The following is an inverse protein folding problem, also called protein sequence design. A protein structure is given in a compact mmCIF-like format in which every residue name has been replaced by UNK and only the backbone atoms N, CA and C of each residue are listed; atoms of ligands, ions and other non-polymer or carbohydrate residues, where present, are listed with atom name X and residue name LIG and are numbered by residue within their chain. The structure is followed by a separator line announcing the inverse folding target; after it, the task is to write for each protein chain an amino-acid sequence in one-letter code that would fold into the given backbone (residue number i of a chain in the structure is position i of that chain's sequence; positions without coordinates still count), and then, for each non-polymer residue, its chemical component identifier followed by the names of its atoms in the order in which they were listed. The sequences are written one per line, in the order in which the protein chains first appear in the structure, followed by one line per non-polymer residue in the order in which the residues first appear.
data_IF_696389836619
#
_entry.id   IF_696389836619
#
_cell.length_a   1.000
_cell.length_b   1.000
_cell.length_c   1.000
_cell.angle_alpha   90.00
_cell.angle_beta   90.00
_cell.angle_gamma   90.00
#
_symmetry.space_group_name_H-M   'P 1'
#
loop_
_entity.id
_entity.type
_entity.pdbx_description
1 polymer ?
#
# COMPACT_ATOMS: atom_id res chain seq x y z
N UNK A 1 20.85 2.61 29.41
CA UNK A 1 20.28 3.87 29.05
C UNK A 1 20.06 4.26 27.95
N UNK A 2 19.02 4.15 27.20
CA UNK A 2 19.02 3.93 25.94
C UNK A 2 18.67 5.02 25.96
N UNK A 3 19.55 5.92 24.39
CA UNK A 3 18.91 7.41 24.08
C UNK A 3 17.74 7.22 23.49
N UNK A 4 17.27 8.85 23.72
CA UNK A 4 16.15 8.83 22.68
C UNK A 4 16.29 9.29 21.86
N UNK A 5 15.86 8.69 20.57
CA UNK A 5 16.98 9.00 19.35
C UNK A 5 15.86 10.50 19.05
N UNK A 6 17.02 11.21 18.94
CA UNK A 6 17.13 13.04 18.52
C UNK A 6 16.74 12.83 17.00
N UNK A 7 15.26 12.56 16.58
CA UNK A 7 14.75 13.09 15.28
C UNK A 7 15.61 14.32 14.85
N UNK A 8 15.42 15.54 15.62
CA UNK A 8 15.76 16.90 15.12
C UNK A 8 17.05 16.79 14.65
N UNK A 9 18.08 15.99 15.01
CA UNK A 9 19.64 15.59 14.45
C UNK A 9 19.90 14.66 13.40
N UNK A 10 19.35 15.33 12.06
CA UNK A 10 19.48 13.81 10.93
C UNK A 10 19.94 12.76 11.43
N UNK A 11 19.23 11.70 11.20
CA UNK A 11 19.57 10.29 11.41
C UNK A 11 19.55 9.72 10.20
N UNK A 12 20.95 8.11 10.48
CA UNK A 12 20.88 7.42 9.60
C UNK A 12 19.91 6.46 9.47
N UNK A 13 20.03 5.72 8.35
CA UNK A 13 18.63 4.36 8.13
C UNK A 13 19.40 3.42 9.47
N UNK A 14 20.84 3.30 9.80
CA UNK A 14 21.10 2.42 10.77
C UNK A 14 20.85 3.00 12.20
N UNK A 15 20.85 4.14 12.41
CA UNK A 15 20.27 4.58 13.62
C UNK A 15 18.52 4.27 13.63
N UNK A 16 17.68 5.08 12.83
CA UNK A 16 16.70 4.86 12.54
C UNK A 16 16.29 2.95 12.83
N UNK A 17 16.75 2.32 11.97
CA UNK A 17 16.60 0.97 12.64
C UNK A 17 17.02 0.33 13.44
N UNK A 18 17.76 0.82 14.28
CA UNK A 18 18.02 0.28 15.57
C UNK A 18 17.12 1.09 16.61
N UNK A 19 16.27 2.35 16.51
CA UNK A 19 15.66 2.73 17.17
C UNK A 19 14.59 2.01 17.07
N UNK A 20 13.65 1.72 15.83
CA UNK A 20 12.72 0.51 15.66
C UNK A 20 12.65 -1.06 16.22
N UNK A 21 14.06 -1.28 15.88
CA UNK A 21 13.96 -2.64 16.88
C UNK A 21 13.80 -2.06 18.29
N UNK A 22 14.66 -1.15 19.16
CA UNK A 22 14.47 -0.91 20.57
C UNK A 22 13.04 -0.51 20.75
N UNK A 23 12.04 0.22 19.78
CA UNK A 23 10.69 0.63 20.45
C UNK A 23 10.05 -0.65 20.53
N UNK A 24 10.25 -2.23 20.79
CA UNK A 24 9.73 -3.25 21.13
C UNK A 24 10.32 -3.76 22.49
N UNK A 25 9.67 -3.66 23.04
CA UNK A 25 10.21 -4.79 24.33
C UNK A 25 9.82 -5.79 24.01
N UNK A 26 10.49 -6.98 24.76
CA UNK A 26 10.46 -8.55 25.14
C UNK A 26 9.67 -9.48 24.65
N UNK A 27 8.28 -8.30 25.03
CA UNK A 27 6.82 -9.40 24.98
C UNK A 27 6.56 -9.14 23.54
N UNK A 28 6.99 -7.97 22.85
CA UNK A 28 6.55 -7.41 21.47
C UNK A 28 5.50 -5.99 21.64
N UNK A 29 5.51 -6.07 22.70
CA UNK A 29 4.55 -4.51 22.70
C UNK A 29 5.57 -3.39 22.28
N UNK A 30 5.17 -2.57 21.44
CA UNK A 30 5.55 -1.59 20.37
C UNK A 30 5.44 -0.08 21.28
N UNK A 31 6.26 0.26 22.22
CA UNK A 31 6.42 1.65 22.74
C UNK A 31 6.13 2.83 21.45
N UNK A 32 7.07 2.75 20.72
CA UNK A 32 6.51 3.85 19.84
C UNK A 32 5.98 3.15 18.78
N UNK A 33 4.70 3.18 18.26
CA UNK A 33 4.18 2.25 16.87
C UNK A 33 4.43 3.47 15.54
N UNK A 34 4.38 4.99 16.08
CA UNK A 34 4.41 6.00 14.97
C UNK A 34 6.00 5.57 14.27
N UNK A 35 7.28 6.04 14.95
CA UNK A 35 8.52 5.99 14.71
C UNK A 35 8.86 4.47 13.84
N UNK A 36 7.78 3.33 14.51
CA UNK A 36 8.51 2.17 13.64
C UNK A 36 7.31 2.48 12.31
N UNK A 37 6.08 2.53 11.93
CA UNK A 37 5.21 2.68 11.52
C UNK A 37 5.77 3.93 10.13
N UNK A 38 6.52 4.77 10.47
CA UNK A 38 7.06 5.60 9.75
C UNK A 38 7.52 5.27 9.01
N UNK A 39 9.09 4.39 9.72
CA UNK A 39 10.31 4.28 8.87
C UNK A 39 9.94 2.55 8.40
N UNK A 40 8.84 2.09 8.24
CA UNK A 40 9.01 0.96 7.35
C UNK A 40 8.18 1.19 6.54
N UNK A 41 7.40 2.21 6.67
CA UNK A 41 6.50 2.99 5.41
C UNK A 41 7.57 3.71 4.44
N UNK A 42 8.72 4.65 4.88
CA UNK A 42 8.86 5.27 4.48
C UNK A 42 10.46 4.76 3.89
N UNK A 43 10.96 3.95 4.50
CA UNK A 43 12.25 3.47 4.21
C UNK A 43 12.48 3.20 2.69
N UNK A 44 11.65 3.08 1.56
CA UNK A 44 11.74 3.05 0.52
C UNK A 44 12.56 4.42 -0.48
N UNK A 45 12.02 5.38 0.06
CA UNK A 45 12.98 6.56 -0.39
C UNK A 45 14.35 6.70 -0.15
N UNK A 46 14.93 6.05 0.74
CA UNK A 46 16.17 6.05 1.20
C UNK A 46 17.34 4.41 1.17
N UNK A 47 16.00 3.59 1.32
CA UNK A 47 16.62 1.90 0.98
C UNK A 47 15.95 0.96 0.55
N UNK A 48 16.44 0.07 -0.52
CA UNK A 48 15.53 -1.12 -0.81
C UNK A 48 15.11 -1.99 0.28
N UNK A 49 13.22 -2.45 0.15
CA UNK A 49 13.15 -3.29 1.42
C UNK A 49 13.68 -4.33 1.62
N UNK A 50 14.45 -5.31 0.22
CA UNK A 50 15.26 -5.87 0.58
C UNK A 50 16.90 -6.18 1.00
N UNK A 51 17.05 -4.62 0.82
CA UNK A 51 18.56 -4.27 1.73
C UNK A 51 18.69 -4.32 3.06
N UNK A 52 16.86 -3.48 3.23
CA UNK A 52 16.62 -3.45 4.87
C UNK A 52 16.07 -4.65 5.37
N UNK A 53 15.98 -5.61 4.93
CA UNK A 53 15.89 -6.90 5.30
C UNK A 53 17.36 -7.92 5.26
N UNK A 54 18.10 -7.47 4.53
CA UNK A 54 19.55 -8.00 5.01
C UNK A 54 20.01 -7.54 6.14
N UNK A 55 19.59 -5.70 5.95
CA UNK A 55 20.55 -5.50 7.55
C UNK A 55 19.78 -6.22 9.14
N UNK A 56 18.63 -5.81 8.82
CA UNK A 56 17.96 -6.89 9.56
C UNK A 56 18.15 -8.37 10.05
N UNK A 57 18.69 -8.97 9.00
CA UNK A 57 19.30 -10.46 9.25
C UNK A 57 20.74 -10.43 9.61
N UNK A 58 21.49 -9.55 9.37
CA UNK A 58 23.13 -9.06 9.90
C UNK A 58 22.54 -8.98 11.54
N UNK A 59 21.49 -8.20 11.50
CA UNK A 59 22.01 -7.66 13.02
C UNK A 59 21.14 -8.69 13.97
N UNK A 60 20.05 -9.58 13.52
CA UNK A 60 19.56 -10.74 14.10
C UNK A 60 21.34 -11.68 14.45
N UNK A 61 21.72 -11.66 13.45
CA UNK A 61 23.28 -12.94 13.44
C UNK A 61 24.13 -12.12 14.35
N UNK A 62 24.50 -10.67 14.65
CA UNK A 62 25.48 -10.50 15.36
C UNK A 62 24.49 -10.53 17.04
N UNK A 63 23.18 -10.52 17.00
CA UNK A 63 23.09 -10.17 18.25
C UNK A 63 23.32 -12.08 18.91
N UNK A 64 22.98 -12.40 17.70
CA UNK A 64 23.24 -14.34 18.06
C UNK A 64 24.50 -14.47 18.62
N UNK A 65 25.80 -13.94 17.87
CA UNK A 65 27.37 -13.86 18.38
C UNK A 65 27.05 -13.56 19.86
N UNK A 66 26.60 -12.44 19.86
CA UNK A 66 27.08 -11.50 21.30
C UNK A 66 25.80 -11.81 22.32
N UNK A 67 25.08 -12.74 21.88
CA UNK A 67 24.22 -13.89 23.27
C UNK A 67 23.31 -12.61 23.41
N UNK A 68 23.11 -11.57 22.95
CA UNK A 68 21.99 -10.99 23.27
C UNK A 68 20.07 -11.27 22.96
N UNK A 69 19.62 -12.19 23.75
CA UNK A 69 18.30 -12.59 23.78
C UNK A 69 17.07 -11.24 23.70
N UNK A 70 17.30 -10.31 24.15
CA UNK A 70 16.51 -9.52 24.28
C UNK A 70 16.45 -8.22 22.23
N UNK A 71 17.71 -8.81 21.58
CA UNK A 71 17.85 -7.61 20.69
C UNK A 71 17.23 -9.12 19.65
N UNK A 72 17.52 -10.15 20.06
CA UNK A 72 16.93 -11.26 18.74
C UNK A 72 15.25 -11.49 19.07
N UNK A 73 14.84 -11.25 20.15
CA UNK A 73 13.34 -11.40 19.90
C UNK A 73 13.01 -10.03 19.62
N UNK A 74 13.38 -8.56 20.00
CA UNK A 74 13.31 -7.46 19.44
C UNK A 74 12.78 -7.32 18.04
N UNK A 75 14.13 -7.94 17.11
CA UNK A 75 14.42 -7.85 15.76
C UNK A 75 13.56 -9.03 15.31
N UNK A 76 12.82 -10.23 15.84
CA UNK A 76 11.42 -10.94 15.24
C UNK A 76 10.39 -10.21 15.44
N UNK A 77 9.97 -9.46 16.38
CA UNK A 77 8.86 -8.56 16.63
C UNK A 77 8.82 -7.35 15.66
N UNK A 78 9.82 -6.21 15.34
CA UNK A 78 9.87 -5.86 14.03
C UNK A 78 9.59 -6.30 12.57
N UNK A 79 10.46 -7.33 13.04
CA UNK A 79 9.59 -8.04 10.96
C UNK A 79 8.46 -8.86 11.44
N UNK A 80 7.89 -9.64 12.30
CA UNK A 80 6.71 -9.83 12.55
C UNK A 80 5.27 -8.66 12.01
N UNK A 81 5.67 -7.20 12.97
CA UNK A 81 5.19 -6.15 12.73
C UNK A 81 5.05 -6.01 11.42
N UNK A 82 6.32 -6.02 10.27
CA UNK A 82 6.25 -5.02 9.39
C UNK A 82 5.60 -6.12 8.38
N UNK A 83 5.33 -7.47 8.11
CA UNK A 83 4.92 -8.48 7.53
C UNK A 83 3.36 -8.35 7.82
N UNK A 84 3.00 -8.12 8.78
CA UNK A 84 1.58 -7.48 9.77
C UNK A 84 1.29 -6.11 8.82
N UNK A 85 1.75 -5.35 9.04
CA UNK A 85 1.66 -3.95 8.26
C UNK A 85 1.39 -3.75 7.05
N UNK A 86 2.74 -4.38 6.24
CA UNK A 86 2.34 -4.20 4.95
C UNK A 86 2.76 -5.64 4.29
N UNK A 87 1.10 -6.21 4.45
CA UNK A 87 1.89 -7.33 3.66
C UNK A 87 1.86 -7.73 2.02
N UNK A 88 1.22 -6.66 1.40
CA UNK A 88 1.39 -6.80 0.42
C UNK A 88 3.00 -6.77 -0.70
N UNK A 89 4.03 -5.41 0.39
CA UNK A 89 5.20 -5.50 -0.03
C UNK A 89 5.92 -6.80 -0.35
N UNK A 90 5.17 -8.28 0.84
CA UNK A 90 6.16 -8.99 0.94
C UNK A 90 5.90 -10.23 -0.18
N UNK A 91 4.56 -10.03 -0.55
CA UNK A 91 3.91 -10.60 -1.96
C UNK A 91 4.74 -10.21 -3.23
N UNK A 92 4.68 -8.96 -3.24
CA UNK A 92 5.40 -8.01 -4.71
C UNK A 92 6.97 -8.10 -4.70
N UNK A 93 7.38 -8.43 -3.98
CA UNK A 93 8.50 -8.21 -4.01
C UNK A 93 9.51 -9.55 -3.55
N UNK A 94 9.87 -10.48 -4.77
CA UNK A 94 10.44 -11.39 -4.32
C UNK A 94 11.68 -11.22 -3.56
N UNK A 95 12.66 -10.95 -3.95
CA UNK A 95 14.07 -10.65 -2.79
C UNK A 95 13.64 -10.38 -1.70
N UNK A 96 12.75 -9.53 -1.16
CA UNK A 96 12.44 -9.10 0.34
C UNK A 96 11.80 -10.50 0.39
N UNK A 97 10.41 -11.08 0.11
CA UNK A 97 10.80 -12.29 0.75
C UNK A 97 11.52 -13.27 0.71
N UNK A 98 12.33 -13.43 -0.10
CA UNK A 98 13.64 -14.65 0.26
C UNK A 98 14.75 -14.31 1.46
N UNK A 99 14.82 -12.84 1.43
CA UNK A 99 15.61 -12.50 2.85
C UNK A 99 14.78 -12.55 4.10
N UNK A 100 13.22 -12.47 3.95
CA UNK A 100 12.75 -12.91 5.23
C UNK A 100 12.65 -14.59 5.36
N UNK A 101 12.73 -15.44 4.17
CA UNK A 101 12.80 -16.84 3.59
C UNK A 101 14.19 -17.55 4.73
N UNK A 102 15.01 -16.72 4.16
CA UNK A 102 16.25 -17.14 4.99
C UNK A 102 16.58 -16.75 6.89
N UNK A 103 15.92 -15.65 6.71
CA UNK A 103 15.83 -15.24 8.61
C UNK A 103 14.99 -16.52 9.07
N UNK A 104 14.30 -16.82 9.16
CA UNK A 104 13.44 -17.78 9.17
C UNK A 104 14.04 -18.94 9.19
N UNK A 105 14.55 -19.49 8.47
CA UNK A 105 15.51 -20.78 8.22
C UNK A 105 16.46 -20.34 9.16
N UNK A 106 17.20 -19.57 9.64
CA UNK A 106 18.54 -19.58 10.38
C UNK A 106 17.34 -19.42 12.04
N UNK A 107 16.28 -18.95 11.81
CA UNK A 107 15.89 -19.10 13.34
C UNK A 107 15.14 -21.25 13.37
N UNK A 108 14.60 -21.45 12.67
CA UNK A 108 14.68 -23.00 12.32
C UNK A 108 15.94 -23.51 12.86
N UNK A 109 17.04 -23.88 12.27
CA UNK A 109 18.38 -24.33 12.48
C UNK A 109 18.52 -24.12 13.98
N UNK A 110 18.12 -23.22 14.61
CA UNK A 110 18.95 -22.88 16.01
C UNK A 110 17.93 -23.39 16.67
N UNK A 111 16.49 -24.08 16.37
CA UNK A 111 15.73 -24.67 17.22
C UNK A 111 15.28 -23.76 18.37
N UNK A 112 15.18 -22.48 17.56
CA UNK A 112 14.21 -21.26 18.26
C UNK A 112 12.92 -21.00 17.82
N UNK A 113 12.28 -22.41 18.19
CA UNK A 113 10.87 -22.07 17.67
C UNK A 113 9.53 -21.12 17.58
N UNK A 114 10.11 -20.88 18.98
CA UNK A 114 9.60 -20.10 19.63
C UNK A 114 9.51 -18.37 19.07
N UNK A 115 10.77 -18.27 18.26
CA UNK A 115 11.04 -16.98 17.91
C UNK A 115 10.53 -17.21 16.23
N UNK A 116 10.73 -18.54 15.29
CA UNK A 116 10.55 -18.88 13.90
C UNK A 116 8.86 -18.85 13.98
N UNK A 117 8.04 -18.90 14.91
CA UNK A 117 6.43 -19.22 15.08
C UNK A 117 6.32 -17.09 14.86
N UNK A 118 6.73 -16.63 15.05
CA UNK A 118 7.02 -14.73 15.16
C UNK A 118 6.91 -14.38 13.45
N UNK A 119 7.36 -15.44 12.46
CA UNK A 119 7.39 -14.63 10.91
C UNK A 119 6.64 -15.84 10.50
N UNK A 120 5.72 -15.47 9.72
CA UNK A 120 4.88 -16.13 8.60
C UNK A 120 4.38 -15.68 7.43
N UNK A 121 5.44 -15.85 6.47
CA UNK A 121 5.70 -15.03 5.23
C UNK A 121 4.45 -15.62 4.63
N UNK A 122 3.90 -17.20 5.10
CA UNK A 122 3.17 -18.60 3.75
C UNK A 122 1.43 -17.80 4.16
N UNK A 123 1.98 -17.35 5.31
CA UNK A 123 -0.03 -16.56 5.92
C UNK A 123 -0.08 -15.14 4.88
N UNK A 124 0.49 -14.39 4.21
CA UNK A 124 0.60 -12.92 3.31
C UNK A 124 -0.62 -13.68 2.26
N UNK A 125 -1.78 -13.00 2.29
CA UNK A 125 -2.58 -13.11 1.27
C UNK A 125 -2.07 -12.43 0.13
N UNK A 126 -2.18 -13.44 -1.54
CA UNK A 126 -1.90 -12.44 -2.76
C UNK A 126 -2.76 -11.88 -3.15
N UNK A 127 -1.85 -10.93 -3.32
CA UNK A 127 -2.35 -9.40 -3.81
C UNK A 127 -1.94 -9.19 -5.31
N UNK A 128 -1.33 -9.92 -5.49
CA UNK A 128 -0.52 -9.70 -7.44
C UNK A 128 -2.26 -9.97 -8.17
N UNK A 129 -3.00 -10.53 -8.08
CA UNK A 129 -4.44 -10.63 -8.48
C UNK A 129 -5.31 -9.37 -8.20
N UNK A 130 -5.39 -8.92 -7.01
CA UNK A 130 -6.09 -7.67 -6.46
C UNK A 130 -5.45 -6.20 -7.57
N UNK A 131 -4.46 -6.54 -7.60
CA UNK A 131 -3.98 -5.15 -8.36
C UNK A 131 -3.72 -6.07 -9.89
N UNK A 132 -4.18 -7.07 -10.41
CA UNK A 132 -4.52 -7.14 -11.47
C UNK A 132 -5.09 -6.03 -12.40
N UNK A 133 -4.88 -5.55 -13.88
CA UNK A 133 -5.25 -4.85 -14.66
C UNK A 133 -6.27 -5.47 -15.41
N UNK A 134 -7.29 -6.03 -14.93
CA UNK A 134 -8.33 -6.36 -15.75
C UNK A 134 -8.91 -5.08 -16.54
N UNK A 135 -8.82 -5.22 -18.03
CA UNK A 135 -9.88 -5.11 -18.85
C UNK A 135 -10.86 -6.21 -18.95
N UNK A 136 -12.39 -6.05 -18.55
CA UNK A 136 -13.53 -6.77 -18.98
C UNK A 136 -14.73 -5.52 -19.66
N UNK A 137 -14.33 -4.95 -20.80
CA UNK A 137 -15.05 -4.63 -21.69
C UNK A 137 -15.65 -5.69 -22.54
N UNK A 138 -16.66 -6.26 -22.27
CA UNK A 138 -17.66 -7.05 -23.11
C UNK A 138 -17.98 -6.38 -24.40
N UNK A 139 -16.94 -7.08 -25.37
CA UNK A 139 -17.42 -6.71 -26.69
C UNK A 139 -18.47 -6.28 -27.34
N UNK A 140 -19.39 -5.17 -27.72
CA UNK A 140 -20.27 -5.22 -28.57
C UNK A 140 -21.95 -4.93 -27.77
N UNK A 141 -21.54 -4.47 -26.71
CA UNK A 141 -22.78 -4.24 -25.99
C UNK A 141 -23.00 -2.44 -26.73
N UNK A 142 -24.09 -2.33 -27.74
CA UNK A 142 -24.52 -1.09 -27.54
C UNK A 142 -24.79 -0.07 -26.54
N UNK A 143 -24.12 0.96 -26.12
CA UNK A 143 -23.71 1.26 -24.63
C UNK A 143 -25.00 2.74 -24.48
N UNK A 144 -25.80 3.14 -25.81
CA UNK A 144 -27.20 3.63 -25.78
C UNK A 144 -27.76 4.04 -24.75
N UNK A 145 -28.01 2.06 -24.15
CA UNK A 145 -28.89 2.43 -23.24
C UNK A 145 -28.77 3.14 -21.78
N UNK A 146 -27.39 3.32 -21.53
CA UNK A 146 -26.65 3.98 -19.86
C UNK A 146 -27.14 5.56 -20.10
N UNK A 147 -27.49 5.77 -21.19
CA UNK A 147 -27.82 7.51 -21.42
C UNK A 147 -29.70 7.50 -21.36
N UNK A 148 -30.08 6.30 -21.53
CA UNK A 148 -31.43 6.85 -20.70
C UNK A 148 -31.87 6.21 -19.86
N UNK A 149 -30.82 5.42 -19.26
CA UNK A 149 -31.15 5.14 -17.63
C UNK A 149 -30.88 6.51 -16.73
N UNK A 150 -29.92 7.22 -16.86
CA UNK A 150 -29.17 8.29 -16.63
C UNK A 150 -30.34 9.37 -15.90
N UNK A 151 -31.15 9.77 -17.38
CA UNK A 151 -32.49 10.48 -16.99
C UNK A 151 -33.43 10.28 -15.57
N UNK A 152 -33.13 9.01 -14.82
CA UNK A 152 -33.99 7.91 -14.17
C UNK A 152 -33.65 7.68 -12.93
N UNK A 153 -32.07 7.72 -12.56
CA UNK A 153 -31.61 7.52 -11.62
C UNK A 153 -31.49 8.96 -10.95
N UNK A 154 -31.24 8.34 -9.91
CA UNK A 154 -31.59 9.51 -8.55
C UNK A 154 -30.13 9.93 -8.26
N UNK A 155 -29.76 11.12 -8.10
CA UNK A 155 -28.34 11.83 -8.05
C UNK A 155 -27.46 11.02 -6.84
N UNK A 156 -28.16 10.50 -5.85
CA UNK A 156 -27.61 9.58 -4.62
C UNK A 156 -27.18 8.20 -4.92
N UNK A 157 -27.92 7.50 -5.21
CA UNK A 157 -27.62 6.36 -6.22
C UNK A 157 -26.32 6.28 -7.44
N UNK A 158 -26.79 7.46 -7.71
CA UNK A 158 -25.54 7.73 -8.85
C UNK A 158 -24.16 7.89 -8.10
N UNK A 159 -24.29 9.04 -7.29
CA UNK A 159 -22.68 9.41 -6.64
C UNK A 159 -22.39 8.02 -5.84
N UNK A 160 -23.17 6.94 -4.93
CA UNK A 160 -22.75 6.42 -4.60
C UNK A 160 -22.05 5.16 -5.42
N UNK A 161 -22.62 4.82 -7.02
CA UNK A 161 -21.84 3.89 -7.57
C UNK A 161 -20.40 4.95 -8.36
N UNK A 162 -20.38 6.01 -7.87
CA UNK A 162 -19.39 7.11 -8.88
C UNK A 162 -17.79 6.44 -7.51
N UNK A 163 -18.48 6.65 -6.63
CA UNK A 163 -17.65 6.76 -5.05
C UNK A 163 -17.43 5.22 -4.91
N UNK A 164 -17.84 4.34 -5.19
CA UNK A 164 -17.45 2.83 -5.04
C UNK A 164 -16.21 2.62 -5.99
N UNK A 165 -16.92 3.07 -7.50
CA UNK A 165 -16.17 2.60 -8.59
C UNK A 165 -14.66 3.48 -8.32
N UNK A 166 -14.57 4.37 -7.94
CA UNK A 166 -12.97 5.13 -7.28
C UNK A 166 -12.68 4.32 -6.22
N UNK A 167 -13.50 4.18 -5.14
CA UNK A 167 -12.98 3.43 -4.08
C UNK A 167 -12.11 2.07 -4.32
N UNK A 168 -13.02 1.59 -5.31
CA UNK A 168 -12.33 0.31 -5.22
C UNK A 168 -10.92 -0.05 -6.36
N UNK A 169 -10.68 1.13 -7.23
CA UNK A 169 -9.71 1.91 -8.03
C UNK A 169 -8.59 2.01 -6.65
N UNK A 170 -8.79 2.84 -6.18
CA UNK A 170 -7.95 3.60 -5.07
C UNK A 170 -7.29 2.55 -4.50
N UNK A 171 -7.93 1.54 -4.08
CA UNK A 171 -7.27 0.69 -3.06
C UNK A 171 -6.52 -0.37 -3.84
N UNK A 172 -6.49 0.08 -4.94
CA UNK A 172 -5.10 -0.82 -5.50
C UNK A 172 -3.71 -0.31 -5.55
N UNK A 173 -3.96 0.72 -5.71
CA UNK A 173 -3.04 2.03 -5.41
C UNK A 173 -2.16 1.27 -4.24
N UNK A 174 -0.96 1.41 -4.18
CA UNK A 174 0.21 0.79 -3.05
C UNK A 174 1.42 1.96 -2.51
N UNK A 175 2.11 1.79 -1.66
CA UNK A 175 3.28 2.97 -1.32
C UNK A 175 4.17 3.46 -2.82
N UNK A 176 4.65 1.89 -3.46
CA UNK A 176 5.60 2.20 -3.99
C UNK A 176 5.13 2.71 -5.61
N UNK A 177 3.86 3.22 -5.84
CA UNK A 177 2.90 3.47 -7.07
C UNK A 177 3.31 5.08 -6.47
N UNK A 178 2.78 5.71 -5.20
CA UNK A 178 2.80 7.15 -4.75
C UNK A 178 4.67 7.53 -5.23
N UNK A 179 5.35 6.76 -4.48
CA UNK A 179 7.18 6.75 -4.26
C UNK A 179 7.11 6.70 -5.97
N UNK A 180 7.20 5.82 -6.93
CA UNK A 180 7.11 5.95 -8.10
C UNK A 180 6.82 7.46 -9.03
N UNK A 181 5.52 7.92 -8.52
CA UNK A 181 5.64 8.97 -8.90
C UNK A 181 5.59 10.40 -8.84
N UNK A 182 5.92 10.78 -7.52
CA UNK A 182 6.62 11.19 -6.75
C UNK A 182 8.38 11.59 -7.21
N UNK A 183 9.12 10.17 -7.89
CA UNK A 183 10.03 10.30 -8.06
C UNK A 183 10.16 11.01 -9.75
N UNK A 184 9.35 10.21 -10.49
CA UNK A 184 9.02 10.76 -11.83
C UNK A 184 8.67 11.69 -12.51
N UNK A 185 7.56 12.62 -11.50
CA UNK A 185 6.62 13.46 -11.65
C UNK A 185 5.37 13.05 -12.53
N UNK A 186 5.22 11.58 -12.55
CA UNK A 186 4.29 11.61 -13.31
C UNK A 186 4.32 9.84 -13.46
N UNK A 187 3.01 9.48 -14.48
CA UNK A 187 2.71 7.93 -14.09
C UNK A 187 4.22 7.09 -15.12
N UNK A 188 5.15 6.80 -14.70
CA UNK A 188 5.96 6.08 -15.42
C UNK A 188 5.89 4.08 -14.91
N UNK A 189 5.79 3.73 -15.65
CA UNK A 189 5.74 2.23 -15.67
C UNK A 189 4.89 1.95 -14.45
N UNK A 190 3.58 2.62 -14.65
CA UNK A 190 2.60 3.06 -13.25
C UNK A 190 1.06 2.01 -13.51
N UNK A 191 1.15 1.34 -13.75
CA UNK A 191 -0.31 1.19 -14.56
C UNK A 191 -1.50 1.03 -13.42
N UNK A 192 -1.95 0.98 -12.35
CA UNK A 192 -2.17 0.65 -11.35
C UNK A 192 -3.15 2.10 -11.22
N UNK A 193 -1.89 2.90 -10.76
CA UNK A 193 -1.93 4.70 -10.48
C UNK A 193 -2.44 5.12 -12.02
N UNK A 194 -1.68 4.96 -13.15
CA UNK A 194 -2.64 5.47 -14.71
C UNK A 194 -4.14 4.88 -14.92
N UNK A 195 -4.67 4.11 -14.47
CA UNK A 195 -5.95 3.66 -14.24
C UNK A 195 -6.47 4.31 -13.23
N UNK A 196 -6.00 4.40 -12.23
CA UNK A 196 -7.10 5.67 -11.66
C UNK A 196 -7.33 7.14 -12.21
N UNK A 197 -6.14 7.42 -12.49
CA UNK A 197 -6.22 8.62 -12.93
C UNK A 197 -7.01 8.86 -14.39
N UNK A 198 -7.17 7.77 -15.67
CA UNK A 198 -7.84 7.30 -16.71
C UNK A 198 -9.46 7.35 -15.87
N UNK A 199 -9.72 6.38 -15.05
CA UNK A 199 -11.27 6.57 -14.15
C UNK A 199 -11.59 7.97 -13.68
N UNK A 200 -10.88 8.65 -13.30
CA UNK A 200 -10.87 9.92 -12.58
C UNK A 200 -11.49 10.99 -14.17
N UNK A 201 -10.81 11.03 -15.44
CA UNK A 201 -10.68 11.77 -16.36
C UNK A 201 -11.83 11.07 -17.35
N UNK A 202 -12.61 9.87 -17.42
CA UNK A 202 -13.32 8.92 -17.52
C UNK A 202 -14.39 9.84 -17.52
N UNK A 203 -14.92 10.10 -15.91
CA UNK A 203 -15.65 9.97 -15.61
C UNK A 203 -16.14 11.65 -15.56
N UNK A 204 -15.41 12.17 -15.40
CA UNK A 204 -15.29 13.63 -16.06
C UNK A 204 -15.72 14.20 -17.64
N UNK A 205 -15.06 13.15 -18.57
CA UNK A 205 -15.19 12.89 -20.18
C UNK A 205 -17.12 12.51 -20.21
N UNK A 206 -17.21 11.91 -19.90
CA UNK A 206 -18.54 11.00 -19.28
C UNK A 206 -19.76 12.59 -19.14
N UNK A 207 -19.08 13.61 -18.17
CA UNK A 207 -20.23 14.29 -17.57
C UNK A 207 -20.58 15.23 -18.77
N UNK A 208 -19.68 15.53 -19.51
CA UNK A 208 -19.22 16.72 -20.46
C UNK A 208 -20.01 15.72 -21.74
N UNK A 209 -19.97 14.61 -22.05
CA UNK A 209 -20.26 14.02 -22.80
C UNK A 209 -22.26 13.44 -22.70
N UNK A 210 -22.64 13.78 -21.63
CA UNK A 210 -23.74 13.91 -21.15
C UNK A 210 -24.62 14.55 -21.27
N UNK A 211 -23.77 15.84 -21.05
CA UNK A 211 -24.14 17.16 -21.47
C UNK A 211 -24.86 17.47 -23.10
N UNK A 212 -23.73 17.00 -23.28
CA UNK A 212 -23.44 17.89 -24.93
C UNK A 212 -24.66 16.48 -25.35
N UNK A 213 -24.56 15.14 -25.11
CA UNK A 213 -25.81 14.72 -26.18
C UNK A 213 -27.27 15.34 -25.92
N UNK A 214 -27.49 16.16 -25.06
CA UNK A 214 -29.06 16.65 -25.07
C UNK A 214 -28.66 17.65 -26.26
N UNK A 215 -30.11 17.73 -27.34
CA UNK A 215 -29.91 18.66 -28.82
C UNK A 215 -30.24 19.52 -28.02
N UNK A 216 -30.77 20.34 -27.17
CA UNK A 216 -31.79 21.51 -27.08
C UNK A 216 -30.71 22.19 -25.39
N UNK A 217 -30.40 23.39 -25.64
CA UNK A 217 -30.33 24.19 -24.49
C UNK A 217 -30.97 23.80 -22.93
N UNK A 218 -32.46 23.82 -22.94
CA UNK A 218 -32.84 23.57 -21.77
C UNK A 218 -32.49 22.19 -21.25
N UNK A 219 -32.86 21.23 -21.67
CA UNK A 219 -32.29 19.80 -21.42
C UNK A 219 -30.72 19.56 -21.13
N UNK A 220 -30.19 20.35 -21.60
CA UNK A 220 -28.73 20.78 -21.33
C UNK A 220 -28.37 21.11 -19.69
N UNK A 221 -29.45 22.42 -19.73
CA UNK A 221 -29.66 22.67 -18.08
C UNK A 221 -30.11 21.69 -17.36
N UNK A 222 -31.29 21.00 -17.69
CA UNK A 222 -31.52 19.61 -16.57
C UNK A 222 -30.53 19.15 -16.30
N UNK A 223 -29.78 18.53 -17.28
CA UNK A 223 -28.27 17.42 -16.62
C UNK A 223 -27.05 18.45 -15.99
N UNK A 224 -27.06 19.27 -16.22
CA UNK A 224 -26.11 19.88 -15.23
C UNK A 224 -26.41 20.40 -13.83
N UNK A 225 -27.84 20.66 -13.99
CA UNK A 225 -28.66 20.61 -12.54
C UNK A 225 -28.68 19.31 -11.63
N UNK A 226 -28.65 17.63 -12.45
CA UNK A 226 -28.50 16.87 -12.17
C UNK A 226 -27.62 16.62 -11.31
N UNK A 227 -26.34 16.48 -12.41
CA UNK A 227 -24.95 16.37 -12.11
C UNK A 227 -24.70 17.41 -10.70
N UNK A 228 -25.07 18.73 -10.49
CA UNK A 228 -25.12 19.60 -9.45
C UNK A 228 -25.53 18.64 -8.11
N UNK A 229 -26.40 18.66 -8.54
CA UNK A 229 -27.23 17.32 -6.83
C UNK A 229 -26.38 16.12 -6.83
N UNK A 230 -25.74 15.45 -7.78
CA UNK A 230 -25.04 14.52 -8.14
C UNK A 230 -23.57 14.84 -7.22
N UNK A 231 -22.99 16.14 -7.04
CA UNK A 231 -21.79 16.27 -6.71
C UNK A 231 -22.31 17.67 -5.07
N UNK A 232 -23.36 17.73 -4.90
CA UNK A 232 -23.71 17.93 -3.37
C UNK A 232 -23.40 17.06 -2.53
#
# INVERSE_FOLDING_TARGET
MAGTLDLDKGCTVEELLRGCIEAFDDSGKVRDPQLVRMFLMMHPWYIPSSQLAAKLLHIYQQSRKDNSNSLQVKTCHLVRYWISAFPAEFDLNPELAEQIKELKALLDQEGNLRHSSLIDIDSVPTYKWKRQVTQRNPVGQKKRKMSLLFDHLEPMELAEHLTYLEYRSFCKILFQDYHSFVTHGCTVDNPVLERFISLFNSVSQWVQLMILSKPTAPQRALVITHFVHVAE
#
